data_IF_903850198520
#
_entry.id   IF_903850198520
#
_cell.length_a   1.000
_cell.length_b   1.000
_cell.length_c   1.000
_cell.angle_alpha   90.00
_cell.angle_beta   90.00
_cell.angle_gamma   90.00
#
_symmetry.space_group_name_H-M   'P 1'
#
loop_
_entity.id
_entity.type
_entity.pdbx_description
1 polymer ?
#
# COMPACT_ATOMS: atom_id res chain seq x y z
N UNK A 1 -14.57 21.23 -13.68
CA UNK A 1 -13.82 20.22 -13.72
C UNK A 1 -13.59 18.38 -13.22
N UNK A 2 -13.19 17.48 -14.09
CA UNK A 2 -13.79 15.93 -13.67
C UNK A 2 -12.79 15.42 -12.50
N UNK A 3 -13.69 15.25 -11.31
CA UNK A 3 -13.10 15.34 -10.22
C UNK A 3 -12.10 13.75 -10.35
N UNK A 4 -10.98 13.87 -9.94
CA UNK A 4 -9.97 12.82 -9.92
C UNK A 4 -10.02 11.70 -9.29
N UNK A 5 -9.77 10.42 -9.02
CA UNK A 5 -10.07 9.19 -8.76
C UNK A 5 -8.91 8.40 -7.79
N UNK A 6 -9.16 8.14 -6.61
CA UNK A 6 -8.30 7.15 -5.80
C UNK A 6 -8.57 6.28 -5.56
N UNK A 7 -7.30 5.55 -6.32
CA UNK A 7 -7.29 3.78 -6.11
C UNK A 7 -6.16 2.99 -5.35
N UNK A 8 -6.69 2.41 -4.51
CA UNK A 8 -5.89 1.92 -3.67
C UNK A 8 -5.35 0.48 -3.79
N UNK A 9 -4.22 -0.44 -3.99
CA UNK A 9 -4.38 -1.83 -3.93
C UNK A 9 -3.18 -2.53 -2.96
N UNK A 10 -3.69 -2.70 -1.79
CA UNK A 10 -3.04 -3.16 -0.75
C UNK A 10 -2.71 -4.89 -0.23
N UNK A 11 -2.82 -5.63 0.33
CA UNK A 11 -2.07 -6.70 0.75
C UNK A 11 -0.33 -6.69 1.49
N UNK A 12 -0.06 -7.80 1.19
CA UNK A 12 1.27 -8.61 1.96
C UNK A 12 2.41 -8.25 0.66
N UNK A 13 3.61 -7.84 1.82
CA UNK A 13 4.83 -8.28 0.39
C UNK A 13 4.83 -9.92 -0.07
N UNK A 14 5.16 -9.32 -1.47
CA UNK A 14 4.80 -10.46 -2.46
C UNK A 14 3.62 -10.95 -3.28
N UNK A 15 2.73 -10.09 -2.92
CA UNK A 15 1.30 -10.26 -3.54
C UNK A 15 1.33 -9.50 -5.04
N UNK A 16 2.06 -9.02 -5.19
CA UNK A 16 2.41 -8.11 -6.72
C UNK A 16 1.83 -6.71 -6.91
N UNK A 17 1.58 -6.08 -6.06
CA UNK A 17 0.90 -4.67 -5.62
C UNK A 17 1.41 -3.88 -6.88
N UNK A 18 2.65 -3.60 -6.81
CA UNK A 18 3.46 -2.51 -7.77
C UNK A 18 3.58 -2.91 -9.08
N UNK A 19 3.43 -4.31 -9.47
CA UNK A 19 3.13 -4.81 -10.74
C UNK A 19 1.83 -4.34 -11.36
N UNK A 20 0.71 -4.82 -10.68
CA UNK A 20 -0.58 -4.25 -10.98
C UNK A 20 -1.07 -3.01 -11.08
N UNK A 21 -0.54 -2.38 -9.90
CA UNK A 21 -0.26 -0.47 -9.98
C UNK A 21 0.48 -0.19 -11.52
N UNK A 22 1.53 -0.88 -11.96
CA UNK A 22 1.95 0.06 -12.99
C UNK A 22 1.28 -0.78 -14.26
N UNK A 23 0.52 -1.93 -14.39
CA UNK A 23 -0.08 -2.15 -15.44
C UNK A 23 -1.35 -1.58 -15.75
N UNK A 24 -2.07 -1.28 -14.04
CA UNK A 24 -3.30 -0.35 -14.03
C UNK A 24 -2.96 1.08 -14.79
N UNK A 25 -1.99 1.83 -14.07
CA UNK A 25 -1.14 2.82 -14.60
C UNK A 25 -1.02 3.34 -16.30
N UNK A 26 -0.74 1.96 -17.20
CA UNK A 26 -0.57 1.92 -18.08
C UNK A 26 -2.10 1.47 -19.23
N UNK A 27 -2.89 1.07 -18.39
CA UNK A 27 -4.49 0.77 -18.89
C UNK A 27 -5.31 2.30 -19.27
N UNK A 28 -4.87 2.95 -17.68
CA UNK A 28 -5.94 4.11 -18.10
C UNK A 28 -5.06 5.40 -18.70
N UNK A 29 -3.74 5.42 -18.80
CA UNK A 29 -2.98 6.10 -19.88
C UNK A 29 -3.06 5.92 -21.01
N UNK A 30 -3.29 4.34 -21.53
CA UNK A 30 -3.87 4.23 -23.19
C UNK A 30 -5.37 4.92 -23.58
N UNK A 31 -6.08 5.00 -22.49
CA UNK A 31 -7.53 5.43 -22.50
C UNK A 31 -7.42 7.12 -22.52
N UNK A 32 -6.01 7.50 -22.77
CA UNK A 32 -6.62 9.12 -22.82
C UNK A 32 -6.55 10.11 -20.88
N UNK A 33 -5.92 9.17 -20.02
CA UNK A 33 -6.32 9.25 -18.92
C UNK A 33 -5.17 9.81 -18.27
N UNK A 34 -4.71 10.70 -17.73
CA UNK A 34 -4.01 11.03 -16.66
C UNK A 34 -3.63 10.73 -15.36
N UNK A 35 -2.45 9.80 -15.23
CA UNK A 35 -2.35 8.91 -13.69
C UNK A 35 -1.23 9.64 -12.96
N UNK A 36 -1.26 9.65 -11.15
CA UNK A 36 -0.09 10.02 -10.76
C UNK A 36 -0.27 8.46 -10.01
N UNK A 37 0.73 7.53 -10.00
CA UNK A 37 1.26 6.65 -9.32
C UNK A 37 1.95 7.50 -7.93
N UNK A 38 1.37 6.23 -6.63
CA UNK A 38 2.51 7.12 -5.31
C UNK A 38 2.59 5.16 -4.81
N UNK A 39 3.63 5.40 -3.56
CA UNK A 39 3.81 4.22 -3.04
C UNK A 39 4.60 4.41 -1.63
N UNK A 40 3.64 4.07 -1.07
CA UNK A 40 3.63 4.08 0.68
C UNK A 40 4.38 3.04 1.35
N UNK A 41 5.80 3.89 1.98
CA UNK A 41 5.95 5.11 2.57
C UNK A 41 6.97 5.33 1.78
N UNK A 42 7.45 5.68 0.60
CA UNK A 42 7.77 6.02 -0.32
C UNK A 42 8.81 4.87 -1.40
N UNK A 43 9.51 5.16 -2.55
CA UNK A 43 9.72 4.51 -3.44
C UNK A 43 11.18 5.01 -4.20
N UNK A 44 11.35 4.20 -4.51
CA UNK A 44 13.01 4.37 -5.26
C UNK A 44 12.93 5.33 -6.41
N UNK A 45 11.65 5.25 -7.45
CA UNK A 45 11.25 6.17 -8.40
C UNK A 45 10.54 7.25 -7.72
N UNK A 46 11.43 8.48 -7.82
CA UNK A 46 11.34 9.85 -7.25
C UNK A 46 10.36 10.52 -7.92
N UNK A 47 9.49 9.65 -8.79
CA UNK A 47 8.00 10.43 -9.18
C UNK A 47 6.94 9.92 -8.47
N UNK A 48 7.19 8.51 -7.86
CA UNK A 48 6.11 8.09 -7.13
C UNK A 48 6.00 8.51 -5.69
N UNK A 49 6.88 9.29 -5.35
CA UNK A 49 7.34 9.69 -4.04
C UNK A 49 7.94 10.97 -3.91
N UNK A 50 8.20 11.38 -2.55
CA UNK A 50 9.38 12.69 -2.46
C UNK A 50 10.15 12.89 -1.90
N UNK A 51 11.19 13.37 -1.65
CA UNK A 51 12.79 13.13 -1.08
C UNK A 51 12.50 12.81 0.67
N UNK A 52 11.79 14.16 1.55
CA UNK A 52 11.55 13.58 2.21
C UNK A 52 10.54 12.37 3.01
N UNK A 53 9.46 12.17 2.23
CA UNK A 53 9.09 10.50 2.59
C UNK A 53 10.33 9.36 2.07
N UNK A 54 11.06 9.59 1.16
CA UNK A 54 11.84 8.38 1.10
C UNK A 54 13.14 8.55 2.24
N UNK A 55 13.56 9.78 2.75
CA UNK A 55 13.85 9.52 3.77
C UNK A 55 13.65 8.67 5.15
N UNK A 56 12.63 8.81 5.33
CA UNK A 56 11.68 8.29 6.19
C UNK A 56 11.70 6.68 5.57
N UNK A 57 11.64 6.49 4.79
CA UNK A 57 11.32 5.04 4.19
C UNK A 57 12.59 4.62 4.34
N UNK A 58 13.51 5.23 4.58
CA UNK A 58 14.81 4.73 4.50
C UNK A 58 15.14 3.92 5.95
N UNK A 59 14.71 4.80 7.00
CA UNK A 59 14.51 4.95 8.49
C UNK A 59 13.34 3.83 8.58
N UNK A 60 12.69 3.68 8.45
CA UNK A 60 11.78 2.55 8.32
C UNK A 60 12.09 1.30 7.83
N UNK A 61 13.09 1.00 7.11
CA UNK A 61 13.15 -0.51 6.28
C UNK A 61 14.33 -0.95 6.78
N UNK A 62 15.37 0.31 7.60
CA UNK A 62 16.72 -0.31 8.31
C UNK A 62 16.29 -1.18 9.69
N UNK A 63 16.36 -1.95 8.79
CA UNK A 63 16.41 -3.32 10.31
C UNK A 63 17.16 -3.31 11.59
N UNK A 64 18.30 -2.69 11.55
CA UNK A 64 19.46 -2.60 12.00
C UNK A 64 18.76 -1.55 13.28
N UNK A 65 18.11 -0.30 12.78
CA UNK A 65 17.30 0.57 13.98
C UNK A 65 16.39 0.35 14.70
N UNK A 66 16.46 -0.73 16.15
CA UNK A 66 16.04 -0.62 17.09
C UNK A 66 14.52 -0.22 17.26
N UNK A 67 13.58 -0.50 17.03
CA UNK A 67 11.91 0.78 17.42
C UNK A 67 10.91 0.32 17.96
N UNK A 68 10.52 1.18 18.96
CA UNK A 68 8.95 0.40 19.30
C UNK A 68 8.35 0.37 18.06
N UNK A 69 6.60 -0.17 18.17
CA UNK A 69 6.06 -0.27 17.65
C UNK A 69 5.31 1.57 17.35
N UNK A 70 5.22 2.34 18.17
CA UNK A 70 4.73 3.42 17.72
C UNK A 70 5.46 4.29 17.06
N UNK A 71 6.90 4.22 17.31
CA UNK A 71 8.08 4.90 16.59
C UNK A 71 7.69 4.72 15.11
N UNK A 72 7.25 3.32 15.22
CA UNK A 72 7.17 3.04 13.40
C UNK A 72 5.48 3.48 12.79
N UNK A 73 4.32 3.71 14.03
CA UNK A 73 3.56 4.43 13.34
C UNK A 73 3.51 5.39 12.90
N UNK A 74 4.50 6.63 13.72
CA UNK A 74 4.40 7.98 13.78
C UNK A 74 5.71 8.37 12.44
N UNK A 75 6.50 7.18 12.60
CA UNK A 75 7.42 7.34 10.75
C UNK A 75 6.58 7.02 9.52
N UNK A 76 5.47 6.09 9.61
CA UNK A 76 4.55 5.59 8.56
C UNK A 76 3.47 7.49 8.24
N UNK A 77 3.20 7.27 9.36
CA UNK A 77 2.14 8.96 9.24
C UNK A 77 3.05 10.16 8.82
N UNK A 78 4.30 10.31 9.23
CA UNK A 78 4.73 10.91 8.44
C UNK A 78 5.04 11.12 7.05
N UNK A 79 5.31 9.87 6.45
CA UNK A 79 6.36 10.14 5.32
C UNK A 79 3.93 9.89 4.44
N UNK A 80 3.42 9.28 5.41
CA UNK A 80 1.84 9.57 4.62
C UNK A 80 1.51 10.77 4.26
N UNK A 81 1.57 11.78 5.37
CA UNK A 81 1.63 13.34 5.71
C UNK A 81 2.19 13.82 4.19
N UNK A 82 3.22 13.49 3.69
CA UNK A 82 3.84 14.08 2.95
C UNK A 82 3.81 13.55 1.53
N UNK A 83 3.68 12.35 1.60
CA UNK A 83 2.86 12.24 -0.17
C UNK A 83 1.58 12.18 -0.25
N UNK A 84 0.59 12.23 0.84
CA UNK A 84 -0.82 12.97 0.64
C UNK A 84 -0.60 14.62 0.33
N UNK A 85 0.17 15.52 0.93
CA UNK A 85 0.26 16.85 0.78
C UNK A 85 0.50 17.42 -0.58
N UNK A 86 2.06 16.51 -1.00
CA UNK A 86 2.79 16.64 -2.13
C UNK A 86 2.15 16.22 -3.38
N UNK A 87 1.95 14.92 -3.64
CA UNK A 87 1.57 14.13 -4.26
C UNK A 87 -0.02 13.45 -4.54
N UNK A 88 -0.21 12.73 -3.68
CA UNK A 88 -1.94 12.43 -3.87
C UNK A 88 -3.23 13.75 -3.56
N UNK A 89 -3.07 14.69 -3.19
CA UNK A 89 -4.52 15.58 -2.95
C UNK A 89 -3.91 16.43 -4.11
N UNK A 90 -2.74 17.12 -4.59
CA UNK A 90 -2.46 17.94 -5.80
C UNK A 90 -2.78 17.06 -7.22
N UNK A 91 -2.95 15.80 -6.96
CA UNK A 91 -2.91 14.65 -8.43
C UNK A 91 -4.53 14.62 -8.73
N UNK A 92 -4.88 14.85 -7.36
CA UNK A 92 -6.43 14.28 -7.40
C UNK A 92 -7.35 15.50 -7.48
N UNK A 93 -6.71 17.50 -7.18
CA UNK A 93 -7.18 17.85 -7.54
C UNK A 93 -7.11 18.47 -9.33
N UNK A 94 -6.20 18.14 -9.72
CA UNK A 94 -6.20 18.47 -10.95
C UNK A 94 -6.95 17.26 -12.07
N UNK A 95 -7.81 16.56 -11.23
CA UNK A 95 -8.75 15.47 -12.16
C UNK A 95 -7.67 14.11 -12.22
N UNK A 96 -6.67 14.01 -11.85
CA UNK A 96 -5.90 12.87 -12.49
C UNK A 96 -6.68 11.67 -11.66
N UNK A 97 -6.10 10.51 -12.05
CA UNK A 97 -6.28 9.29 -11.57
C UNK A 97 -4.91 9.24 -10.64
N UNK A 98 -5.03 8.75 -9.31
CA UNK A 98 -3.91 8.46 -8.28
C UNK A 98 -3.92 7.16 -8.17
N UNK A 99 -3.24 6.07 -8.11
CA UNK A 99 -3.16 4.81 -8.29
C UNK A 99 -1.88 4.33 -6.76
N UNK A 100 -2.31 4.10 -5.83
CA UNK A 100 -1.69 3.83 -4.72
C UNK A 100 -0.99 2.53 -4.61
N UNK A 101 0.24 2.09 -4.38
CA UNK A 101 0.81 0.69 -3.74
C UNK A 101 0.41 0.93 -1.88
N UNK A 102 -0.17 0.68 -1.44
CA UNK A 102 -0.59 0.41 0.06
C UNK A 102 -1.36 2.26 0.15
N UNK A 103 -1.73 2.13 1.53
CA UNK A 103 -2.30 2.82 2.15
C UNK A 103 -2.23 2.66 4.02
N UNK A 104 -3.03 3.22 4.66
CA UNK A 104 -3.52 3.32 6.00
C UNK A 104 -3.20 1.68 6.46
N UNK A 105 -4.31 0.58 5.71
CA UNK A 105 -4.39 -0.04 6.25
C UNK A 105 -3.24 -0.71 5.92
N UNK A 106 -2.09 -1.01 5.29
CA UNK A 106 -0.77 -1.60 5.53
C UNK A 106 -0.21 -1.40 6.91
N UNK A 107 -0.86 -0.08 7.66
CA UNK A 107 -0.46 0.45 9.29
C UNK A 107 -1.06 -0.35 10.24
N UNK A 108 -2.67 -0.46 10.01
CA UNK A 108 -3.47 -1.20 10.51
C UNK A 108 -2.98 -2.74 10.54
N UNK A 109 -2.57 -3.70 9.21
CA UNK A 109 -1.89 -5.13 9.59
C UNK A 109 -0.46 -5.30 10.39
N UNK A 110 0.33 -3.82 9.57
CA UNK A 110 1.74 -3.96 9.98
C UNK A 110 1.81 -4.27 11.88
N UNK A 111 1.34 -2.25 11.98
CA UNK A 111 1.26 -2.26 13.35
C UNK A 111 0.11 -2.20 14.24
N UNK A 112 -0.90 -2.43 13.65
CA UNK A 112 -2.08 -3.10 14.32
C UNK A 112 -2.18 -4.51 14.42
N UNK A 113 -2.42 -5.58 14.38
CA UNK A 113 -2.46 -6.84 14.26
C UNK A 113 -1.05 -7.57 14.63
N UNK A 114 -0.44 -6.92 13.53
CA UNK A 114 1.32 -7.75 13.67
C UNK A 114 2.39 -6.69 15.11
N UNK A 115 1.98 -5.41 15.49
CA UNK A 115 2.54 -5.47 16.69
C UNK A 115 1.54 -4.64 17.73
N UNK A 116 0.40 -5.09 18.00
CA UNK A 116 -0.61 -4.82 18.78
C UNK A 116 -0.78 -3.21 19.13
N UNK A 117 -0.82 -2.17 18.05
CA UNK A 117 -0.99 -1.35 18.46
C UNK A 117 -2.58 -1.25 18.24
N UNK A 118 -3.61 -0.35 19.38
CA UNK A 118 -4.76 -0.08 19.02
C UNK A 118 -5.52 0.36 17.56
N UNK A 119 -6.45 -0.45 17.01
CA UNK A 119 -6.42 0.15 15.40
C UNK A 119 -6.84 1.53 15.37
N UNK A 120 -8.09 1.84 16.46
CA UNK A 120 -8.36 3.19 16.81
C UNK A 120 -7.49 4.54 16.47
N UNK A 121 -6.37 3.89 17.24
CA UNK A 121 -5.09 4.91 17.60
C UNK A 121 -4.55 5.40 15.77
N UNK A 122 -4.22 4.03 15.76
CA UNK A 122 -3.70 3.99 14.32
C UNK A 122 -5.01 5.28 13.17
N UNK A 123 -6.10 4.51 13.30
CA UNK A 123 -7.40 5.64 12.35
C UNK A 123 -7.05 7.35 13.31
N UNK A 124 -7.70 7.25 14.22
CA UNK A 124 -7.04 8.82 14.72
C UNK A 124 -5.74 9.84 14.17
N UNK A 125 -4.89 9.27 14.62
CA UNK A 125 -3.50 9.52 13.92
C UNK A 125 -3.57 10.08 12.13
N UNK A 126 -3.94 8.96 11.43
CA UNK A 126 -4.03 9.16 10.12
C UNK A 126 -5.20 10.30 9.10
N UNK A 127 -6.24 10.39 10.34
CA UNK A 127 -7.21 11.12 10.50
C UNK A 127 -6.63 12.63 10.28
N UNK A 128 -5.76 12.38 11.72
CA UNK A 128 -5.16 13.98 11.75
C UNK A 128 -4.56 14.34 11.29
N UNK A 129 -3.64 13.55 10.45
CA UNK A 129 -2.30 13.96 9.20
C UNK A 129 -2.98 14.47 8.08
N UNK A 130 -3.83 13.31 7.58
CA UNK A 130 -4.37 13.30 6.09
C UNK A 130 -5.57 13.84 5.85
N UNK A 131 -6.70 13.72 5.46
CA UNK A 131 -8.09 13.98 4.79
C UNK A 131 -8.95 13.22 4.94
N UNK A 132 -10.45 13.84 4.89
CA UNK A 132 -11.25 12.16 4.56
C UNK A 132 -11.36 11.81 3.50
N UNK A 133 -11.05 12.19 2.43
CA UNK A 133 -10.61 11.73 0.73
C UNK A 133 -9.53 10.56 0.72
N UNK A 134 -8.43 10.48 1.86
CA UNK A 134 -7.16 10.12 1.77
C UNK A 134 -7.82 8.79 2.95
N UNK A 135 -8.82 8.84 3.52
CA UNK A 135 -9.17 7.50 4.53
C UNK A 135 -10.37 6.79 3.61
N UNK A 136 -10.92 7.42 2.67
CA UNK A 136 -12.29 6.92 1.66
C UNK A 136 -11.81 6.77 0.35
N UNK A 137 -10.81 6.45 -0.12
CA UNK A 137 -10.35 6.22 -1.54
C UNK A 137 -11.67 5.69 -2.93
N UNK A 138 -11.88 5.68 -3.62
CA UNK A 138 -12.94 6.03 -4.42
C UNK A 138 -12.48 4.32 -4.68
N UNK A 139 -11.52 3.47 -4.77
CA UNK A 139 -11.64 2.07 -4.70
C UNK A 139 -10.45 1.66 -3.63
N UNK A 140 -10.57 0.70 -2.87
CA UNK A 140 -9.88 -0.06 -2.25
C UNK A 140 -9.64 -1.63 -2.54
N UNK A 141 -8.76 -2.36 -3.04
CA UNK A 141 -8.72 -4.00 -3.28
C UNK A 141 -7.44 -4.33 -2.69
N UNK A 142 -8.01 -5.37 -2.43
CA UNK A 142 -7.02 -6.12 -0.81
C UNK A 142 -6.25 -7.09 -1.59
N UNK A 143 -5.20 -7.85 -2.13
CA UNK A 143 -4.11 -8.72 -2.91
C UNK A 143 -4.42 -9.49 -1.89
N UNK A 144 -4.67 -10.99 -1.63
CA UNK A 144 -4.62 -11.83 -0.72
C UNK A 144 -3.36 -12.97 -1.41
N UNK A 145 -2.75 -13.87 -0.49
CA UNK A 145 -2.43 -15.27 -1.20
C UNK A 145 -1.69 -16.21 -0.31
N UNK A 146 -1.74 -17.28 -0.33
CA UNK A 146 -1.16 -18.19 0.44
C UNK A 146 0.60 -17.65 0.75
N UNK A 147 0.88 -18.23 2.15
CA UNK A 147 2.01 -17.79 2.48
C UNK A 147 3.12 -18.69 1.51
N UNK A 148 3.31 -19.89 1.13
CA UNK A 148 4.33 -20.26 0.20
C UNK A 148 4.46 -20.10 -1.35
N UNK A 149 3.46 -19.60 -1.98
CA UNK A 149 3.36 -18.34 -2.70
C UNK A 149 4.25 -17.27 -2.79
N UNK A 150 3.30 -16.34 -1.60
CA UNK A 150 4.27 -15.44 -1.64
C UNK A 150 5.83 -15.70 -1.22
N UNK A 151 6.57 -16.45 -0.43
CA UNK A 151 7.63 -16.99 0.08
C UNK A 151 8.72 -17.09 -1.34
N UNK A 152 7.67 -17.87 -2.61
CA UNK A 152 8.47 -18.36 -3.42
C UNK A 152 8.79 -17.27 -4.64
N UNK A 153 7.84 -16.21 -4.60
CA UNK A 153 7.71 -14.89 -5.25
C UNK A 153 9.10 -14.01 -4.55
N UNK A 154 8.91 -14.06 -3.15
CA UNK A 154 10.29 -13.13 -2.28
C UNK A 154 11.88 -13.42 -2.69
N UNK A 155 11.69 -15.01 -2.61
CA UNK A 155 12.60 -15.33 -3.24
C UNK A 155 13.11 -15.72 -4.41
N UNK A 156 12.50 -15.54 -5.58
CA UNK A 156 12.85 -15.17 -6.90
C UNK A 156 12.94 -14.00 -6.86
N UNK A 157 12.72 -12.86 -6.00
CA UNK A 157 13.16 -11.53 -6.36
C UNK A 157 14.77 -10.89 -5.71
N UNK A 158 15.21 -11.75 -5.08
CA UNK A 158 16.75 -12.19 -4.88
C UNK A 158 16.72 -11.25 -3.30
N UNK A 159 17.62 -11.74 -2.43
CA UNK A 159 17.47 -10.82 -1.69
C UNK A 159 18.01 -9.79 -1.36
N UNK A 160 17.32 -9.37 0.05
CA UNK A 160 17.38 -7.97 -0.50
C UNK A 160 19.07 -7.82 0.57
N UNK A 161 19.73 -6.54 0.10
CA UNK A 161 20.83 -6.25 0.09
C UNK A 161 21.12 -5.84 1.47
N UNK A 162 20.40 -4.84 2.19
CA UNK A 162 20.14 -4.57 3.69
C UNK A 162 18.76 -5.53 4.35
N UNK A 163 18.42 -5.98 5.59
CA UNK A 163 17.51 -6.80 6.12
C UNK A 163 16.32 -5.93 6.32
N UNK A 164 15.44 -6.29 5.94
CA UNK A 164 14.29 -4.96 5.76
C UNK A 164 13.59 -5.20 7.16
N UNK A 165 13.23 -3.81 8.03
CA UNK A 165 12.48 -4.51 9.45
C UNK A 165 11.18 -5.15 9.42
N UNK A 166 10.29 -5.55 8.67
CA UNK A 166 8.99 -5.87 8.65
C UNK A 166 9.48 -7.42 7.58
N UNK A 167 10.13 -7.31 6.34
CA UNK A 167 9.73 -8.94 5.15
C UNK A 167 10.77 -9.74 6.14
N UNK A 168 12.02 -9.21 6.67
CA UNK A 168 12.93 -10.30 7.33
C UNK A 168 12.54 -10.57 8.80
N UNK A 169 10.95 -10.59 9.31
CA UNK A 169 10.37 -10.57 10.59
C UNK A 169 10.01 -12.52 9.74
N UNK A 170 10.02 -13.48 11.18
CA UNK A 170 9.76 -14.83 11.12
C UNK A 170 8.41 -14.90 10.13
N UNK A 171 8.62 -16.33 10.09
CA UNK A 171 6.91 -16.58 9.11
C UNK A 171 5.47 -16.50 10.20
N UNK A 172 6.02 -16.79 11.58
CA UNK A 172 4.65 -16.65 12.39
C UNK A 172 4.28 -15.22 12.37
N UNK A 173 5.28 -14.23 11.78
CA UNK A 173 4.86 -12.57 11.95
C UNK A 173 4.45 -12.33 10.62
N UNK A 174 4.73 -12.82 9.45
CA UNK A 174 4.06 -12.90 7.72
C UNK A 174 3.09 -14.06 7.61
N UNK A 175 2.49 -14.62 8.44
CA UNK A 175 0.97 -15.52 8.84
C UNK A 175 0.39 -14.39 9.54
N UNK A 176 0.70 -14.02 10.90
CA UNK A 176 -0.40 -12.70 10.73
C UNK A 176 -0.40 -11.89 9.99
N UNK A 177 0.35 -11.26 9.50
CA UNK A 177 -0.11 -9.93 8.31
C UNK A 177 -0.73 -10.39 7.62
N UNK A 178 -0.45 -11.59 7.11
CA UNK A 178 -1.80 -12.76 5.82
C UNK A 178 -3.34 -12.60 6.23
N UNK A 179 -3.30 -12.89 7.33
CA UNK A 179 -4.41 -13.37 8.10
C UNK A 179 -5.25 -11.55 8.63
N UNK A 180 -4.27 -10.49 8.91
CA UNK A 180 -4.49 -9.69 9.00
C UNK A 180 -5.32 -8.35 8.08
N UNK A 181 -4.77 -8.88 6.70
CA UNK A 181 -5.09 -8.15 5.42
C UNK A 181 -6.89 -8.83 5.21
N UNK A 182 -6.63 -10.51 5.07
CA UNK A 182 -8.09 -10.95 5.23
C UNK A 182 -9.31 -10.66 6.28
N UNK A 183 -9.03 -10.47 7.36
CA UNK A 183 -9.62 -9.97 8.30
C UNK A 183 -10.11 -8.19 8.40
N UNK A 184 -9.13 -7.96 7.69
CA UNK A 184 -9.51 -6.30 7.51
C UNK A 184 -10.32 -6.26 6.23
N UNK A 185 -9.94 -6.67 5.09
CA UNK A 185 -10.66 -6.84 3.94
C UNK A 185 -12.29 -7.06 4.05
N UNK A 186 -12.25 -8.27 5.02
CA UNK A 186 -13.82 -8.98 5.53
C UNK A 186 -14.55 -7.77 6.43
N UNK A 187 -13.82 -7.45 7.87
CA UNK A 187 -14.27 -6.44 8.33
C UNK A 187 -14.60 -4.69 7.96
N UNK A 188 -13.92 -4.51 6.70
CA UNK A 188 -14.49 -3.31 5.47
C UNK A 188 -15.51 -3.52 4.85
N UNK A 189 -15.42 -4.94 4.76
CA UNK A 189 -16.40 -5.49 3.17
C UNK A 189 -15.45 -4.73 2.11
N UNK A 190 -14.29 -4.67 1.73
CA UNK A 190 -13.75 -4.49 0.38
C UNK A 190 -13.45 -5.62 -0.67
N UNK A 191 -13.49 -5.60 -1.52
CA UNK A 191 -12.83 -6.78 -2.66
C UNK A 191 -11.40 -7.18 -2.31
N UNK A 192 -11.31 -8.51 -2.81
CA UNK A 192 -10.35 -9.36 -2.41
C UNK A 192 -10.00 -10.17 -3.72
N UNK A 193 -9.12 -10.19 -3.76
CA UNK A 193 -8.29 -10.69 -5.45
C UNK A 193 -7.21 -11.79 -5.22
N UNK A 194 -7.42 -13.18 -5.51
CA UNK A 194 -6.43 -13.91 -5.08
C UNK A 194 -5.11 -13.65 -6.04
N UNK A 195 -4.30 -13.35 -5.40
CA UNK A 195 -3.33 -13.11 -5.96
C UNK A 195 -2.06 -14.42 -6.43
N UNK A 196 -2.46 -15.49 -6.62
CA UNK A 196 -2.31 -16.82 -6.27
C UNK A 196 -2.23 -17.08 -8.46
N UNK A 197 -2.82 -16.03 -8.41
CA UNK A 197 -3.67 -16.06 -10.63
C UNK A 197 -1.82 -15.51 -11.11
N UNK A 198 -2.18 -15.77 -12.07
CA UNK A 198 -1.24 -15.25 -13.32
C UNK A 198 -1.85 -13.85 -13.13
N UNK A 199 -0.55 -13.07 -14.12
CA UNK A 199 -0.83 -11.72 -13.88
C UNK A 199 -1.82 -11.15 -14.30
N UNK A 200 -2.02 -11.29 -15.83
CA UNK A 200 -2.99 -11.70 -16.44
C UNK A 200 -4.64 -11.36 -16.32
N UNK A 201 -4.83 -12.43 -14.79
CA UNK A 201 -6.04 -12.23 -14.36
C UNK A 201 -6.23 -11.68 -13.66
N UNK A 202 -5.17 -11.18 -12.53
CA UNK A 202 -5.49 -10.28 -11.51
C UNK A 202 -5.57 -8.76 -12.16
N UNK A 203 -4.91 -8.66 -13.02
CA UNK A 203 -5.37 -7.11 -13.97
C UNK A 203 -6.43 -7.28 -14.40
N UNK A 204 -6.86 -8.00 -14.84
CA UNK A 204 -8.35 -8.45 -15.66
C UNK A 204 -9.17 -7.82 -14.79
N UNK A 205 -9.57 -8.52 -13.48
CA UNK A 205 -10.39 -8.32 -12.08
C UNK A 205 -10.09 -6.96 -11.94
N UNK A 206 -8.94 -6.67 -11.91
CA UNK A 206 -8.87 -5.23 -10.87
C UNK A 206 -9.29 -3.66 -12.12
N UNK A 207 -9.26 -4.17 -13.23
CA UNK A 207 -9.88 -3.59 -14.27
C UNK A 207 -11.67 -3.83 -13.80
N UNK A 208 -11.82 -4.80 -14.02
CA UNK A 208 -13.63 -4.72 -14.08
C UNK A 208 -14.04 -4.09 -12.49
N UNK A 209 -13.63 -4.15 -11.23
CA UNK A 209 -13.84 -3.64 -10.16
C UNK A 209 -13.13 -2.37 -10.39
N UNK A 210 -12.77 -1.61 -11.01
CA UNK A 210 -12.59 -0.35 -10.95
C UNK A 210 -13.46 0.24 -11.95
N UNK A 211 -14.02 -0.16 -13.00
CA UNK A 211 -15.12 0.20 -13.83
C UNK A 211 -15.90 0.33 -13.74
N UNK A 212 -16.55 -0.40 -12.42
CA UNK A 212 -18.07 -0.45 -11.81
C UNK A 212 -18.15 0.70 -10.69
N UNK A 213 -17.02 1.16 -10.14
CA UNK A 213 -16.92 2.18 -9.23
C UNK A 213 -16.73 3.51 -9.29
#
# INVERSE_FOLDING_TARGET
MKKGKYIVIEGNDGTGKTTQVELLAEHFRKNGQAVQIVEEPGSDNLTNSTPVANELRKAIKNGSLERSPEINVLLFSAARRELWQKKIAPALNKGKIVLSARNYFSTLAYQGQGEGIDSAEILRLTKLFTHERYMNPDVLIVLVTNHDTRKKRIAKRGALLNPDTFESRNDAFQNTLNNAYAELATKYNLPTIDAGQSIKEIHKQLIDIVKVA
#
